data_IF_674122756759
#
_entry.id   IF_674122756759
#
_cell.length_a   1.000
_cell.length_b   1.000
_cell.length_c   1.000
_cell.angle_alpha   90.00
_cell.angle_beta   90.00
_cell.angle_gamma   90.00
#
_symmetry.space_group_name_H-M   'P 1'
#
loop_
_entity.id
_entity.type
_entity.pdbx_description
1 polymer ?
#
# COMPACT_ATOMS: atom_id res chain seq x y z
N UNK A 1 -16.77 -4.77 10.46
CA UNK A 1 -16.68 -3.32 10.42
C UNK A 1 -15.59 -3.95 8.88
N UNK A 2 -16.38 -2.61 7.80
CA UNK A 2 -16.06 -3.21 6.61
C UNK A 2 -14.34 -2.44 6.60
N UNK A 3 -13.39 -2.90 5.96
CA UNK A 3 -12.31 -1.96 5.35
C UNK A 3 -12.48 -1.01 4.58
N UNK A 4 -12.65 0.08 5.44
CA UNK A 4 -12.66 1.75 4.20
C UNK A 4 -12.56 1.77 3.26
N UNK A 5 -11.29 1.63 2.52
CA UNK A 5 -11.85 1.69 1.06
C UNK A 5 -11.32 -0.25 0.21
N UNK A 6 -12.51 -0.71 0.71
CA UNK A 6 -12.87 -1.70 -0.44
C UNK A 6 -13.93 -1.90 -1.62
N UNK A 7 -14.29 -0.64 -2.03
CA UNK A 7 -15.18 0.10 -3.14
C UNK A 7 -14.84 0.79 -3.77
N UNK A 8 -13.30 1.19 -3.56
CA UNK A 8 -12.40 2.61 -4.12
C UNK A 8 -11.94 1.47 -5.73
N UNK A 9 -11.99 2.83 -6.51
CA UNK A 9 -12.20 3.17 -8.13
C UNK A 9 -10.59 3.46 -8.18
N UNK A 10 -9.64 3.96 -7.10
CA UNK A 10 -8.65 4.62 -7.69
C UNK A 10 -7.37 4.01 -7.75
N UNK A 11 -7.10 3.66 -8.90
CA UNK A 11 -5.93 2.74 -9.05
C UNK A 11 -4.85 2.97 -8.24
N UNK A 12 -4.14 1.73 -7.97
CA UNK A 12 -2.91 1.88 -6.71
C UNK A 12 -1.44 2.49 -7.13
N UNK A 13 -1.35 2.60 -8.24
CA UNK A 13 -0.26 3.85 -8.74
C UNK A 13 -0.29 5.02 -8.83
N UNK A 14 -1.68 5.42 -8.74
CA UNK A 14 -1.43 6.65 -8.31
C UNK A 14 -1.55 7.19 -6.49
N UNK A 15 -2.24 6.29 -5.69
CA UNK A 15 -2.04 6.12 -4.71
C UNK A 15 -0.85 5.78 -4.07
N UNK A 16 -0.05 4.86 -4.59
CA UNK A 16 1.70 4.72 -4.69
C UNK A 16 2.34 6.03 -4.63
N UNK A 17 2.18 6.89 -5.98
CA UNK A 17 2.67 8.21 -6.22
C UNK A 17 2.37 9.40 -5.16
N UNK A 18 1.40 8.92 -4.57
CA UNK A 18 1.17 9.90 -2.97
C UNK A 18 1.50 9.51 -1.70
N UNK A 19 1.82 8.15 -1.41
CA UNK A 19 3.05 7.76 -0.75
C UNK A 19 4.27 8.07 -0.69
N UNK A 20 4.75 7.94 -2.01
CA UNK A 20 6.14 8.32 -2.40
C UNK A 20 6.10 9.71 -2.00
N UNK A 21 5.14 10.33 -2.71
CA UNK A 21 5.31 11.90 -2.15
C UNK A 21 5.75 12.69 -1.12
N UNK A 22 4.47 11.80 0.10
CA UNK A 22 4.35 12.14 1.30
C UNK A 22 5.86 11.40 2.10
N UNK A 23 6.37 10.40 1.81
CA UNK A 23 7.59 9.67 2.41
C UNK A 23 8.91 11.04 1.81
N UNK A 24 8.90 11.25 0.74
CA UNK A 24 10.21 12.34 0.42
C UNK A 24 10.02 13.80 1.19
N UNK A 25 8.52 13.99 1.33
CA UNK A 25 8.40 14.94 1.96
C UNK A 25 8.73 14.91 3.28
N UNK A 26 8.45 13.55 3.88
CA UNK A 26 9.65 13.46 5.84
C UNK A 26 10.81 12.96 5.39
N UNK A 27 11.73 13.31 4.77
CA UNK A 27 13.02 12.77 4.57
C UNK A 27 13.53 11.65 3.92
N UNK A 28 12.62 10.79 3.48
CA UNK A 28 12.79 9.43 2.50
C UNK A 28 13.94 10.10 1.48
N UNK A 29 15.32 9.47 1.27
CA UNK A 29 16.06 9.76 0.42
C UNK A 29 16.01 9.14 -0.70
N UNK A 30 15.60 7.58 -0.55
CA UNK A 30 15.02 6.89 -1.87
C UNK A 30 13.68 6.10 -1.77
N UNK A 31 12.83 6.10 -2.44
CA UNK A 31 11.29 5.18 -2.36
C UNK A 31 11.46 4.37 -3.95
N UNK A 32 11.42 2.98 -3.84
CA UNK A 32 11.29 2.10 -4.65
C UNK A 32 10.11 1.25 -4.47
N UNK A 33 9.69 0.96 -5.75
CA UNK A 33 8.24 -0.03 -5.57
C UNK A 33 8.16 -1.06 -5.68
N UNK A 34 8.20 -3.09 -5.41
CA UNK A 34 8.19 -3.61 -5.87
C UNK A 34 7.03 -3.94 -6.52
N UNK A 35 6.88 -4.81 -7.59
CA UNK A 35 5.86 -5.34 -8.38
C UNK A 35 5.87 -6.58 -8.99
N UNK A 36 5.01 -7.19 -8.45
CA UNK A 36 5.29 -8.80 -9.00
C UNK A 36 3.92 -8.77 -9.63
N UNK A 37 4.13 -9.70 -10.73
CA UNK A 37 2.92 -9.82 -12.22
C UNK A 37 2.07 -8.66 -12.64
N UNK A 38 2.91 -7.64 -12.37
CA UNK A 38 2.89 -6.20 -12.84
C UNK A 38 1.98 -5.75 -11.68
N UNK A 39 1.14 -6.18 -10.68
CA UNK A 39 0.87 -5.40 -9.32
C UNK A 39 1.90 -4.95 -8.39
N UNK A 40 1.57 -3.92 -7.59
CA UNK A 40 2.88 -3.36 -6.54
C UNK A 40 2.33 -4.58 -4.98
N UNK A 41 3.28 -5.24 -4.63
CA UNK A 41 3.38 -5.70 -3.49
C UNK A 41 3.73 -4.96 -2.08
N UNK A 42 4.23 -3.92 -2.24
CA UNK A 42 5.40 -3.38 -1.59
C UNK A 42 6.27 -2.12 -2.15
N UNK A 43 6.36 -1.42 -0.40
CA UNK A 43 7.35 -0.07 -1.02
C UNK A 43 8.08 -0.12 -0.30
N UNK A 44 9.28 0.10 -0.66
CA UNK A 44 10.83 0.14 -0.11
C UNK A 44 11.02 1.58 0.16
N UNK A 45 11.84 2.25 0.82
CA UNK A 45 12.48 3.51 1.35
C UNK A 45 13.57 3.63 2.02
N UNK A 46 14.54 4.50 1.91
CA UNK A 46 15.46 4.72 3.37
C UNK A 46 15.47 6.49 3.57
N UNK A 47 16.15 6.05 4.73
CA UNK A 47 16.01 7.83 5.80
C UNK A 47 17.46 7.45 6.31
N UNK A 48 18.18 9.03 5.53
CA UNK A 48 19.31 9.39 6.21
C UNK A 48 19.33 9.83 7.90
N UNK A 49 19.67 8.92 8.57
CA UNK A 49 19.80 9.29 9.57
C UNK A 49 21.05 9.74 10.56
N UNK A 50 21.65 10.99 10.40
CA UNK A 50 23.00 11.62 10.91
C UNK A 50 24.71 10.55 9.99
N UNK A 51 24.38 10.51 8.54
CA UNK A 51 24.60 9.77 7.92
C UNK A 51 24.89 7.92 7.55
N UNK A 52 23.99 7.92 8.30
CA UNK A 52 23.67 6.05 8.25
C UNK A 52 21.79 6.05 7.88
N UNK A 53 21.89 5.26 6.92
CA UNK A 53 20.96 4.89 5.52
C UNK A 53 20.04 3.93 6.16
N UNK A 54 19.40 4.43 6.52
CA UNK A 54 17.89 3.38 7.05
C UNK A 54 16.88 2.74 6.36
N UNK A 55 17.17 1.62 6.15
CA UNK A 55 15.90 1.15 5.01
C UNK A 55 14.68 0.50 5.78
N UNK A 56 13.63 0.69 4.92
CA UNK A 56 12.40 0.27 5.27
C UNK A 56 11.51 -0.12 4.28
N UNK A 57 11.08 -1.02 4.96
CA UNK A 57 9.82 -1.98 4.30
C UNK A 57 8.48 -1.56 4.46
N UNK A 58 7.42 -1.88 3.32
CA UNK A 58 6.27 -1.35 3.76
C UNK A 58 5.35 -2.44 2.98
N UNK A 59 5.06 -3.65 3.12
CA UNK A 59 4.78 -4.88 2.82
C UNK A 59 3.20 -4.12 2.29
N UNK A 60 2.86 -4.73 0.93
CA UNK A 60 1.27 -4.72 0.83
C UNK A 60 0.77 -6.04 0.40
N UNK A 61 0.06 -6.62 1.85
CA UNK A 61 -1.00 -7.78 1.99
C UNK A 61 -2.36 -7.50 1.68
N UNK A 62 -2.32 -7.16 -0.21
CA UNK A 62 -3.55 -6.71 -0.68
C UNK A 62 -4.76 -7.96 -0.89
N UNK A 63 -4.23 -9.11 -0.94
CA UNK A 63 -4.62 -10.55 -1.23
C UNK A 63 -5.38 -10.85 0.02
N UNK A 64 -4.58 -10.52 1.31
CA UNK A 64 -5.31 -10.90 2.60
C UNK A 64 -6.60 -9.74 2.74
N UNK A 65 -5.73 -8.39 2.58
CA UNK A 65 -6.94 -7.64 2.83
C UNK A 65 -8.41 -7.64 2.24
N UNK A 66 -8.01 -8.78 0.96
CA UNK A 66 -9.18 -8.49 0.23
C UNK A 66 -10.30 -9.77 0.58
N UNK A 67 -9.26 -10.55 1.55
CA UNK A 67 -10.31 -11.84 2.08
C UNK A 67 -11.16 -11.39 3.24
N UNK A 68 -10.75 -9.84 3.56
CA UNK A 68 -11.41 -9.87 5.06
C UNK A 68 -13.15 -9.24 4.70
N UNK A 69 -13.58 -8.08 3.53
CA UNK A 69 -14.54 -7.97 3.24
C UNK A 69 -15.48 -9.03 2.77
N UNK A 70 -14.92 -10.49 2.06
CA UNK A 70 -15.54 -11.61 1.74
C UNK A 70 -16.17 -12.33 3.30
N UNK A 71 -15.38 -12.12 4.49
CA UNK A 71 -16.21 -12.48 5.88
C UNK A 71 -17.51 -11.36 6.42
N UNK A 72 -16.95 -10.35 6.31
CA UNK A 72 -17.79 -9.37 6.93
C UNK A 72 -19.49 -9.45 6.33
N UNK A 73 -20.53 -9.70 6.91
CA UNK A 73 -21.55 -10.17 7.04
C UNK A 73 -22.37 -8.55 6.93
N UNK A 74 -21.79 -7.19 6.77
CA UNK A 74 -22.48 -6.43 6.49
C UNK A 74 -21.77 -5.72 4.91
N UNK A 75 -21.30 -6.03 4.63
CA UNK A 75 -20.45 -6.08 3.06
C UNK A 75 -21.66 -6.66 1.85
N UNK A 76 -22.04 -6.33 1.25
CA UNK A 76 -22.96 -6.54 0.47
C UNK A 76 -22.95 -7.60 -0.46
N UNK A 77 -23.08 -8.29 -1.06
CA UNK A 77 -22.95 -9.87 -1.84
C UNK A 77 -21.98 -9.57 -3.17
N UNK A 78 -22.61 -8.44 -3.64
CA UNK A 78 -21.67 -7.80 -5.13
C UNK A 78 -20.33 -7.34 -4.93
N UNK A 79 -20.00 -7.55 -3.67
CA UNK A 79 -18.52 -6.81 -3.50
C UNK A 79 -17.86 -8.39 -2.64
N UNK A 80 -18.08 -9.76 -2.53
CA UNK A 80 -18.00 -10.54 -1.89
C UNK A 80 -17.25 -11.40 -2.89
N UNK A 81 -17.71 -11.40 -4.02
CA UNK A 81 -17.35 -12.17 -5.19
C UNK A 81 -15.74 -11.77 -5.85
#
# INVERSE_FOLDING_TARGET
>A
MAILNYTTTIDSLKTIGEIQAILAKHGACSVSTEFSNGAPVGIHFAIDLNGELLNFKLPSNAEEVYQVPKKDTKVPNRYKT
#
